data_IF_184788707774
#
_entry.id   IF_184788707774
#
_cell.length_a   1.000
_cell.length_b   1.000
_cell.length_c   1.000
_cell.angle_alpha   90.00
_cell.angle_beta   90.00
_cell.angle_gamma   90.00
#
_symmetry.space_group_name_H-M   'P 1'
#
loop_
_entity.id
_entity.type
_entity.pdbx_description
1 polymer ?
#
# COMPACT_ATOMS: atom_id res chain seq x y z
N UNK A 1 13.73 -5.60 -18.62
CA UNK A 1 14.47 -5.21 -17.77
C UNK A 1 14.14 -5.26 -16.75
N UNK A 2 12.93 -4.42 -15.84
CA UNK A 2 12.38 -4.61 -14.76
C UNK A 2 11.66 -6.12 -13.84
N UNK A 3 11.23 -6.64 -15.08
CA UNK A 3 10.72 -8.40 -14.17
C UNK A 3 12.15 -8.94 -13.66
N UNK A 4 13.05 -8.73 -14.54
CA UNK A 4 14.56 -9.28 -14.13
C UNK A 4 15.12 -9.17 -12.75
N UNK A 5 14.77 -7.48 -12.28
CA UNK A 5 15.31 -7.14 -11.25
C UNK A 5 14.24 -7.18 -10.01
N UNK A 6 13.25 -7.32 -10.49
CA UNK A 6 12.20 -7.97 -9.01
C UNK A 6 12.38 -9.47 -8.85
N UNK A 7 12.99 -10.21 -9.76
CA UNK A 7 13.11 -11.30 -9.12
C UNK A 7 14.28 -11.63 -8.12
N UNK A 8 14.83 -10.93 -8.31
CA UNK A 8 16.74 -10.90 -7.05
C UNK A 8 16.51 -10.34 -6.05
N UNK A 9 15.04 -9.57 -5.93
CA UNK A 9 15.42 -8.30 -4.51
C UNK A 9 14.53 -8.40 -3.41
N UNK A 10 13.53 -9.73 -4.01
CA UNK A 10 12.76 -9.91 -2.76
C UNK A 10 11.42 -9.14 -2.58
N UNK A 11 10.67 -9.28 -1.86
CA UNK A 11 9.67 -8.57 -1.17
C UNK A 11 10.61 -6.78 -0.48
N UNK A 12 9.84 -5.64 -0.97
CA UNK A 12 10.83 -4.65 0.35
C UNK A 12 9.27 -4.25 1.11
N UNK A 13 9.38 -4.29 2.66
CA UNK A 13 8.49 -3.70 3.44
C UNK A 13 8.89 -2.55 3.72
N UNK A 14 8.08 -1.65 4.04
CA UNK A 14 8.62 -0.34 4.33
C UNK A 14 7.25 0.19 5.40
N UNK A 15 8.84 0.42 6.66
CA UNK A 15 8.15 0.25 8.11
C UNK A 15 8.02 1.83 8.59
N UNK A 16 7.57 2.37 9.26
CA UNK A 16 7.37 3.84 10.33
C UNK A 16 5.95 3.89 10.36
N UNK A 17 6.06 5.10 11.03
CA UNK A 17 4.87 5.61 12.10
C UNK A 17 3.76 6.24 10.60
N UNK A 18 2.28 6.52 11.08
CA UNK A 18 1.86 8.26 9.78
C UNK A 18 2.79 8.78 9.66
N UNK A 19 2.13 9.10 8.49
CA UNK A 19 3.26 10.54 8.13
C UNK A 19 4.56 10.54 8.03
N UNK A 20 5.01 9.04 7.87
CA UNK A 20 6.48 9.22 8.03
C UNK A 20 7.20 9.20 6.53
N UNK A 21 6.60 8.78 5.14
CA UNK A 21 7.01 9.08 4.39
C UNK A 21 7.07 8.14 3.17
N UNK A 22 6.64 7.24 3.93
CA UNK A 22 6.74 5.75 2.75
C UNK A 22 5.92 5.81 1.84
N UNK A 23 5.22 6.17 1.66
CA UNK A 23 4.34 6.17 0.43
C UNK A 23 4.92 6.98 -0.89
N UNK A 24 5.76 7.90 -0.23
CA UNK A 24 6.79 8.57 -0.67
C UNK A 24 7.94 7.83 -1.27
N UNK A 25 8.18 7.16 -0.85
CA UNK A 25 9.47 6.37 -1.25
C UNK A 25 9.61 5.11 -1.76
N UNK A 26 7.99 4.64 -1.28
CA UNK A 26 7.65 3.58 -2.72
C UNK A 26 7.67 4.00 -3.97
N UNK A 27 7.13 5.23 -4.30
CA UNK A 27 6.89 6.10 -5.56
C UNK A 27 8.37 5.96 -6.21
N UNK A 28 9.48 6.55 -5.15
CA UNK A 28 10.58 6.57 -5.88
C UNK A 28 11.44 5.21 -6.00
N UNK A 29 10.95 4.17 -5.14
CA UNK A 29 11.27 2.58 -5.47
C UNK A 29 10.67 2.28 -6.56
N UNK A 30 9.30 2.73 -7.00
CA UNK A 30 8.71 1.89 -8.07
C UNK A 30 9.71 2.63 -9.46
N UNK A 31 9.44 4.21 -9.34
CA UNK A 31 10.17 4.50 -11.02
C UNK A 31 11.64 4.35 -10.89
N UNK A 32 12.60 3.59 -10.19
CA UNK A 32 13.77 3.67 -10.07
C UNK A 32 14.00 2.15 -10.21
N UNK A 33 13.25 0.84 -9.89
CA UNK A 33 13.68 -0.72 -9.94
C UNK A 33 12.32 -1.29 -10.47
N UNK A 34 11.26 -0.55 -11.14
CA UNK A 34 10.01 -1.00 -11.50
C UNK A 34 9.64 -1.60 -10.82
N UNK A 35 9.92 -2.18 -9.38
CA UNK A 35 8.78 -2.86 -8.70
C UNK A 35 7.50 -2.58 -7.88
N UNK A 36 6.65 -3.23 -8.53
CA UNK A 36 5.31 -2.87 -8.07
C UNK A 36 4.81 -2.25 -6.62
N UNK A 37 4.27 -1.90 -6.23
CA UNK A 37 3.42 -0.97 -5.34
C UNK A 37 2.78 -1.76 -4.82
N UNK A 38 2.57 -2.23 -3.73
CA UNK A 38 1.41 -3.20 -2.86
C UNK A 38 1.22 -1.70 -1.65
N UNK A 39 -0.14 -1.49 -1.46
CA UNK A 39 -0.60 -0.67 0.01
C UNK A 39 -1.97 -0.89 0.00
N UNK A 40 -2.22 -1.83 1.31
CA UNK A 40 -3.05 -2.28 2.13
C UNK A 40 -4.33 -1.45 2.39
N UNK A 41 -3.32 -0.08 2.55
CA UNK A 41 -4.70 1.30 2.95
C UNK A 41 -5.05 1.17 1.74
N UNK A 42 -4.33 1.94 0.69
CA UNK A 42 -4.83 2.13 -0.77
C UNK A 42 -6.17 0.97 -1.20
N UNK A 43 -5.86 -0.07 -1.20
CA UNK A 43 -6.77 -1.21 -1.64
C UNK A 43 -7.83 -0.81 -0.44
N UNK A 44 -8.03 -0.67 0.59
CA UNK A 44 -9.38 -0.77 1.89
C UNK A 44 -10.03 0.36 1.27
N UNK A 45 -8.98 1.66 1.10
CA UNK A 45 -9.48 2.58 0.84
C UNK A 45 -10.32 2.88 -0.83
N UNK A 46 -9.70 1.85 -1.66
CA UNK A 46 -10.84 2.33 -3.29
C UNK A 46 -11.96 0.72 -2.70
N UNK A 47 -11.78 -0.32 -1.77
CA UNK A 47 -13.15 -0.72 -1.12
C UNK A 47 -13.75 -0.34 -0.80
N UNK A 48 -13.70 0.51 0.14
CA UNK A 48 -14.71 1.36 0.96
C UNK A 48 -15.31 2.51 0.26
N UNK A 49 -14.67 2.78 -1.02
CA UNK A 49 -15.15 4.19 -1.90
C UNK A 49 -16.21 3.21 -2.84
N UNK A 50 -15.70 2.24 -3.07
CA UNK A 50 -16.61 1.25 -4.12
C UNK A 50 -18.09 1.01 -3.09
N UNK A 51 -17.97 1.21 -2.03
CA UNK A 51 -18.95 0.53 -1.63
C UNK A 51 -19.01 -1.36 -1.30
N UNK A 52 -17.90 -1.99 -1.41
CA UNK A 52 -18.26 -3.24 -1.63
C UNK A 52 -18.20 -3.79 -0.32
N UNK A 53 -18.79 -5.46 0.02
CA UNK A 53 -18.62 -5.99 1.34
C UNK A 53 -17.79 -5.95 1.84
N UNK A 54 -16.49 -6.20 1.37
CA UNK A 54 -15.03 -5.56 2.14
C UNK A 54 -14.88 -4.26 3.16
N UNK A 55 -15.17 -3.36 1.75
CA UNK A 55 -15.26 -2.20 1.98
C UNK A 55 -16.10 -1.49 3.29
N UNK A 56 -17.23 -1.92 3.35
CA UNK A 56 -18.25 -1.61 4.39
C UNK A 56 -17.74 -2.09 5.87
N UNK A 57 -17.29 -3.20 5.86
CA UNK A 57 -16.56 -3.64 6.71
C UNK A 57 -14.73 -2.69 7.26
N UNK A 58 -14.33 -2.70 6.44
CA UNK A 58 -12.78 -2.03 6.69
C UNK A 58 -13.61 -0.39 7.11
N UNK A 59 -14.29 0.28 6.85
CA UNK A 59 -15.02 1.31 7.14
C UNK A 59 -15.31 0.97 8.94
N UNK A 60 -16.25 0.55 9.09
CA UNK A 60 -16.30 0.51 10.67
C UNK A 60 -14.77 0.37 11.54
N UNK A 61 -13.86 -0.16 11.26
CA UNK A 61 -12.58 0.26 11.68
C UNK A 61 -11.68 1.09 11.24
N UNK A 62 -11.80 1.89 10.14
CA UNK A 62 -11.16 3.01 10.01
C UNK A 62 -12.04 4.21 10.65
N UNK A 63 -13.08 4.29 10.57
CA UNK A 63 -14.02 5.31 11.31
C UNK A 63 -13.80 5.27 13.13
N UNK A 64 -13.08 4.08 13.81
CA UNK A 64 -13.00 4.20 14.79
C UNK A 64 -11.38 4.66 14.99
N UNK A 65 -10.71 4.92 13.90
CA UNK A 65 -9.27 4.79 14.16
C UNK A 65 -8.61 3.38 14.85
N UNK A 66 -8.82 2.19 14.44
CA UNK A 66 -8.41 1.32 14.86
C UNK A 66 -7.63 0.56 13.42
N UNK A 67 -7.89 1.31 12.07
CA UNK A 67 -7.17 1.04 10.82
C UNK A 67 -6.81 2.22 10.12
N UNK A 68 -5.91 2.26 9.41
CA UNK A 68 -4.84 3.88 9.14
C UNK A 68 -5.45 3.83 7.72
#
# INVERSE_FOLDING_TARGET
>A
MADAISRKLGPVILLGPPGAGKGTQAKIIVERFGIPQISTGDILRDHKARGTALGKKAAEYMDKGQLV
#
